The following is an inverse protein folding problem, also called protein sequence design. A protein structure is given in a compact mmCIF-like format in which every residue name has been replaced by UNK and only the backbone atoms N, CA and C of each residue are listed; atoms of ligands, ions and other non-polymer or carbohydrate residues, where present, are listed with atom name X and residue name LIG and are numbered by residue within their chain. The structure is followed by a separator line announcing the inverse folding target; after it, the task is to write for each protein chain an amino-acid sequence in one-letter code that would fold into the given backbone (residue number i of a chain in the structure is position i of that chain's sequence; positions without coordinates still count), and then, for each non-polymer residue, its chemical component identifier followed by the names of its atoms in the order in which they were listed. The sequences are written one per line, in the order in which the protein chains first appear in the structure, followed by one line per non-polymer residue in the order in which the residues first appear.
data_IF_646342571215
#
_entry.id   IF_646342571215
#
_cell.length_a   1.000
_cell.length_b   1.000
_cell.length_c   1.000
_cell.angle_alpha   90.00
_cell.angle_beta   90.00
_cell.angle_gamma   90.00
#
_symmetry.space_group_name_H-M   'P 1'
#
loop_
_entity.id
_entity.type
_entity.pdbx_description
1 polymer ?
#
# COMPACT_ATOMS: atom_id res chain seq x y z
N UNK A 1 -12.72 12.68 9.75
CA UNK A 1 -13.16 12.49 7.83
C UNK A 1 -11.71 11.72 7.63
N UNK A 2 -12.46 10.32 7.10
CA UNK A 2 -11.87 9.45 6.15
C UNK A 2 -11.17 9.88 5.02
N UNK A 3 -9.48 10.35 5.43
CA UNK A 3 -8.95 11.62 4.21
C UNK A 3 -8.14 10.29 2.94
N UNK A 4 -8.09 9.10 3.23
CA UNK A 4 -7.56 8.32 2.44
C UNK A 4 -7.80 6.80 2.74
N UNK A 5 -7.96 5.86 1.64
CA UNK A 5 -8.20 4.65 1.23
C UNK A 5 -6.87 3.55 1.15
N UNK A 6 -6.62 2.37 2.11
CA UNK A 6 -5.44 1.66 1.47
C UNK A 6 -6.24 0.05 1.06
N UNK A 7 -6.06 -0.50 0.22
CA UNK A 7 -6.72 -1.66 -0.39
C UNK A 7 -5.27 -2.33 -0.41
N UNK A 8 -5.56 -3.87 -0.15
CA UNK A 8 -4.54 -4.98 -0.08
C UNK A 8 -4.95 -6.03 -0.84
N UNK A 9 -3.77 -5.98 -1.48
CA UNK A 9 -3.66 -6.72 -2.67
C UNK A 9 -3.98 -8.62 -2.05
N UNK A 10 -4.25 -9.53 -2.40
CA UNK A 10 -4.28 -10.69 -1.92
C UNK A 10 -2.49 -11.34 -1.34
N UNK A 11 -1.39 -10.72 -2.06
CA UNK A 11 0.06 -10.96 -2.14
C UNK A 11 0.72 -10.05 -0.86
N UNK A 12 -0.28 -9.02 -0.66
CA UNK A 12 -0.28 -7.45 0.54
C UNK A 12 -0.58 -8.25 1.50
N UNK A 13 -1.67 -8.85 1.74
CA UNK A 13 -2.49 -9.70 2.74
C UNK A 13 -1.56 -10.63 3.07
N UNK A 14 -0.98 -11.72 2.63
CA UNK A 14 -0.88 -12.88 3.24
C UNK A 14 0.61 -12.06 4.16
N UNK A 15 1.58 -11.10 3.19
CA UNK A 15 2.74 -10.58 3.85
C UNK A 15 2.03 -9.99 5.57
N UNK A 16 0.97 -9.60 5.48
CA UNK A 16 0.07 -8.79 7.36
C UNK A 16 0.57 -10.28 7.64
N UNK A 17 -0.70 -11.10 7.15
CA UNK A 17 -0.75 -12.57 8.02
C UNK A 17 0.41 -12.91 8.72
N UNK A 18 1.61 -12.74 7.43
CA UNK A 18 2.55 -13.40 7.97
C UNK A 18 3.62 -12.75 9.49
N UNK A 19 2.67 -11.26 9.65
CA UNK A 19 3.49 -10.91 10.73
C UNK A 19 2.66 -11.28 12.24
N UNK A 20 4.07 -11.65 13.12
CA UNK A 20 3.92 -12.55 14.15
C UNK A 20 3.32 -12.38 15.59
N UNK A 21 2.53 -10.55 15.60
CA UNK A 21 2.22 -10.19 16.35
C UNK A 21 1.22 -9.15 16.09
N UNK A 22 0.14 -8.89 17.13
CA UNK A 22 -1.05 -7.60 16.94
C UNK A 22 -0.18 -6.55 16.85
N UNK A 23 0.99 -6.02 17.31
CA UNK A 23 1.44 -5.30 17.67
C UNK A 23 2.01 -4.95 15.88
N UNK A 24 3.08 -5.69 15.54
CA UNK A 24 3.49 -5.31 14.27
C UNK A 24 2.58 -5.06 12.73
N UNK A 25 1.04 -5.96 13.48
CA UNK A 25 0.16 -5.18 11.83
C UNK A 25 -0.20 -3.93 12.12
N UNK A 26 -0.58 -4.01 13.47
CA UNK A 26 -1.04 -2.31 13.68
C UNK A 26 -0.41 -0.98 13.26
N UNK A 27 1.21 -1.42 13.70
CA UNK A 27 2.28 -0.52 13.81
C UNK A 27 2.15 -0.28 11.78
N UNK A 28 2.12 -1.33 11.27
CA UNK A 28 1.84 -1.76 9.67
C UNK A 28 0.82 -0.65 8.90
N UNK A 29 0.18 -1.14 9.76
CA UNK A 29 -1.60 -0.29 9.39
C UNK A 29 -1.66 1.39 9.19
N UNK A 30 -1.01 1.90 9.93
CA UNK A 30 -0.50 2.75 10.73
C UNK A 30 0.09 3.53 9.69
N UNK A 31 1.75 2.77 9.32
CA UNK A 31 2.78 3.32 8.29
C UNK A 31 1.96 3.47 7.30
N UNK A 32 1.30 2.08 6.89
CA UNK A 32 0.62 2.18 5.38
C UNK A 32 -0.31 3.84 5.50
N UNK A 33 -1.17 4.28 6.29
CA UNK A 33 -1.88 5.18 6.51
C UNK A 33 -1.08 6.75 6.42
N UNK A 34 -0.12 6.60 6.91
CA UNK A 34 0.84 7.54 6.96
C UNK A 34 1.70 7.90 5.65
N UNK A 35 2.11 6.92 5.09
CA UNK A 35 3.49 6.91 4.07
C UNK A 35 2.84 7.12 2.62
N UNK A 36 1.52 6.33 2.40
CA UNK A 36 1.29 6.64 1.00
C UNK A 36 0.59 7.21 0.45
N UNK A 37 0.06 8.11 1.71
CA UNK A 37 -1.09 9.79 0.83
C UNK A 37 0.20 10.11 -0.21
N UNK A 38 -0.88 11.09 -0.69
CA UNK A 38 0.35 12.01 -1.69
C UNK A 38 1.08 12.86 -1.10
N UNK A 39 1.13 13.33 -0.32
CA UNK A 39 2.25 14.01 0.38
C UNK A 39 2.72 13.41 1.65
N UNK A 40 2.88 12.07 1.54
CA UNK A 40 3.39 11.27 2.90
C UNK A 40 4.89 11.88 3.03
N UNK A 41 5.15 11.37 4.08
CA UNK A 41 7.15 11.54 4.57
C UNK A 41 8.05 11.31 3.64
N UNK A 42 7.54 9.79 3.39
CA UNK A 42 8.51 9.11 1.97
C UNK A 42 7.84 9.51 0.65
N UNK A 43 6.81 10.02 0.44
CA UNK A 43 6.06 10.49 -1.06
C UNK A 43 7.76 10.86 -1.98
N UNK A 44 8.91 11.54 -1.39
CA UNK A 44 10.28 12.17 -2.36
C UNK A 44 11.02 10.88 -2.78
N UNK A 45 10.64 9.74 -1.91
CA UNK A 45 11.81 8.56 -1.77
C UNK A 45 11.32 7.29 -2.78
N UNK A 46 10.38 7.84 -3.54
CA UNK A 46 9.18 7.06 -4.41
C UNK A 46 10.05 6.46 -5.36
N UNK A 47 9.80 4.83 -5.94
CA UNK A 47 10.97 5.15 -7.13
C UNK A 47 9.77 4.74 -7.71
N UNK A 48 8.82 5.32 -9.00
CA UNK A 48 7.99 4.88 -9.91
C UNK A 48 8.41 4.69 -11.02
N UNK A 49 7.52 3.45 -11.34
CA UNK A 49 7.87 1.93 -12.13
C UNK A 49 6.37 2.03 -13.26
N UNK A 50 6.81 1.41 -14.70
CA UNK A 50 5.37 0.95 -15.30
C UNK A 50 5.73 -0.39 -15.02
N UNK A 51 4.55 -1.35 -14.70
CA UNK A 51 4.40 -2.83 -14.75
C UNK A 51 4.30 -3.28 -16.40
N UNK A 52 4.81 -3.95 -16.82
CA UNK A 52 4.50 -4.89 -18.55
C UNK A 52 3.35 -4.52 -19.05
N UNK A 53 2.27 -4.46 -18.17
CA UNK A 53 1.02 -5.05 -18.75
C UNK A 53 -0.23 -3.54 -18.17
N UNK A 54 -0.03 -2.87 -19.42
CA UNK A 54 -1.39 -1.77 -18.83
C UNK A 54 -1.14 -0.27 -18.68
N UNK A 55 0.09 -0.04 -18.86
CA UNK A 55 0.37 1.53 -18.90
C UNK A 55 0.34 2.20 -17.64
N UNK A 56 0.03 1.67 -16.50
CA UNK A 56 -0.51 2.16 -15.54
C UNK A 56 1.08 2.34 -14.38
N UNK A 57 1.23 3.08 -13.88
CA UNK A 57 2.24 3.88 -13.13
C UNK A 57 2.05 3.08 -11.47
N UNK A 58 3.26 2.31 -11.38
CA UNK A 58 3.48 1.88 -10.21
C UNK A 58 4.57 3.05 -8.81
N UNK A 59 4.19 2.78 -7.62
CA UNK A 59 5.39 3.96 -6.93
C UNK A 59 6.05 2.04 -6.00
N UNK A 60 6.94 2.04 -5.84
CA UNK A 60 7.78 1.60 -5.00
C UNK A 60 8.45 2.25 -3.64
N UNK A 61 8.06 2.43 -2.25
CA UNK A 61 8.23 3.82 -1.28
C UNK A 61 8.48 2.64 0.09
N UNK A 62 9.72 2.83 0.63
CA UNK A 62 10.09 2.58 1.87
C UNK A 62 9.37 3.14 2.56
N UNK A 63 8.24 2.14 3.60
CA UNK A 63 8.01 2.42 4.80
C UNK A 63 8.65 2.48 6.25
N UNK A 64 8.07 3.81 7.44
CA UNK A 64 9.22 4.12 8.45
C UNK A 64 9.21 3.27 9.16
N UNK A 65 8.28 2.03 8.91
CA UNK A 65 8.16 0.50 9.36
C UNK A 65 8.83 -0.48 9.04
N UNK A 66 10.49 -0.54 9.62
CA UNK A 66 11.55 -1.43 9.54
C UNK A 66 11.94 -1.55 8.27
N UNK A 67 12.30 -0.48 7.21
CA UNK A 67 12.39 -0.53 5.73
C UNK A 67 11.67 -1.28 5.00
N UNK A 68 10.74 -1.71 5.28
CA UNK A 68 9.48 -2.31 4.22
C UNK A 68 8.98 -1.72 3.62
N UNK A 69 9.13 -2.19 1.47
CA UNK A 69 8.85 -1.31 1.13
C UNK A 69 7.47 -1.95 0.48
N UNK A 70 6.13 -1.04 0.04
CA UNK A 70 5.37 -0.78 0.07
C UNK A 70 5.38 -0.78 -1.97
N UNK A 71 5.00 -1.80 -2.84
CA UNK A 71 4.63 -1.35 -3.85
C UNK A 71 2.93 -1.06 -4.15
N UNK A 72 2.70 -0.19 -4.54
CA UNK A 72 1.98 0.29 -4.79
C UNK A 72 1.07 0.98 -6.10
N UNK A 73 -0.26 1.76 -6.24
CA UNK A 73 -0.65 2.60 -7.67
C UNK A 73 -1.91 3.15 -7.38
N UNK A 74 -2.54 4.14 -7.01
CA UNK A 74 -3.11 5.10 -6.90
C UNK A 74 -4.65 4.44 -7.54
N UNK A 75 -5.61 4.39 -7.07
CA UNK A 75 -7.15 3.49 -6.95
C UNK A 75 -7.61 4.34 -7.95
N UNK A 76 -8.23 3.96 -9.04
CA UNK A 76 -8.97 4.58 -10.02
C UNK A 76 -10.25 5.07 -9.69
N UNK A 77 -11.10 6.12 -9.68
CA UNK A 77 -12.48 6.81 -10.05
C UNK A 77 -13.24 5.41 -9.88
N UNK A 78 -13.00 4.63 -10.69
CA UNK A 78 -14.09 3.41 -10.70
C UNK A 78 -13.64 2.13 -10.08
N UNK A 79 -12.80 2.02 -9.71
CA UNK A 79 -12.05 0.84 -8.17
C UNK A 79 -12.67 2.18 -6.63
N UNK A 80 -12.41 3.08 -6.37
CA UNK A 80 -13.10 3.97 -5.53
C UNK A 80 -14.98 3.47 -5.78
N UNK A 81 -15.59 3.36 -6.52
CA UNK A 81 -16.63 3.51 -7.19
C UNK A 81 -17.59 2.27 -6.54
N UNK A 82 -16.74 1.24 -6.79
CA UNK A 82 -16.57 -0.28 -6.52
C UNK A 82 -16.59 -0.49 -4.97
N UNK A 83 -15.69 0.23 -4.48
CA UNK A 83 -15.36 0.09 -2.95
C UNK A 83 -16.74 0.87 -1.93
N UNK A 84 -17.41 2.21 -2.80
CA UNK A 84 -18.29 2.74 -2.14
C UNK A 84 -19.56 1.74 -1.89
N UNK A 85 -19.67 1.22 -3.28
CA UNK A 85 -20.67 0.05 -3.53
C UNK A 85 -20.82 -1.22 -2.79
N UNK A 86 -19.68 -1.85 -2.27
CA UNK A 86 -19.74 -2.88 -1.64
C UNK A 86 -19.35 -2.53 0.14
N UNK A 87 -18.46 -1.73 0.77
CA UNK A 87 -18.89 -1.38 1.96
C UNK A 87 -20.26 -0.70 2.48
N UNK A 88 -20.41 -1.12 3.52
CA UNK A 88 -21.50 -0.61 4.71
C UNK A 88 -21.03 0.77 5.08
N UNK A 89 -19.87 1.84 4.74
CA UNK A 89 -19.46 2.72 5.38
C UNK A 89 -19.30 3.87 4.29
N UNK A 90 -18.89 5.14 5.29
CA UNK A 90 -18.02 6.29 3.61
C UNK A 90 -16.92 5.56 3.72
N UNK A 91 -16.74 6.06 2.32
CA UNK A 91 -15.21 5.63 1.30
C UNK A 91 -14.43 7.29 1.27
N UNK A 92 -13.36 7.30 1.47
CA UNK A 92 -12.65 8.20 0.89
C UNK A 92 -12.45 8.62 -0.36
N UNK A 93 -12.53 9.94 -0.86
CA UNK A 93 -12.03 10.68 -1.95
C UNK A 93 -10.87 9.92 -2.59
N UNK A 94 -9.90 9.31 -1.91
CA UNK A 94 -8.65 8.98 -2.81
C UNK A 94 -7.98 7.95 -2.09
N UNK A 95 -7.47 6.99 -2.57
CA UNK A 95 -6.80 5.48 -1.72
C UNK A 95 -5.24 5.01 -2.97
N UNK A 96 -4.92 4.23 -2.29
CA UNK A 96 -4.20 3.35 -2.63
C UNK A 96 -4.21 1.81 -2.80
N UNK A 97 -3.56 1.14 -3.89
CA UNK A 97 -3.94 -0.44 -3.90
C UNK A 97 -2.39 -0.78 -3.98
N UNK A 98 -2.43 -1.68 -2.51
CA UNK A 98 -0.89 -1.86 -2.32
C UNK A 98 -1.07 -3.59 -2.73
N UNK A 99 0.12 -3.12 -4.23
CA UNK A 99 -0.07 -4.44 -4.63
C UNK A 99 0.79 -5.34 -3.80
N UNK A 100 2.44 -5.34 -3.19
CA UNK A 100 2.94 -6.05 -2.45
C UNK A 100 4.08 -5.21 -1.22
N UNK A 101 4.06 -6.21 -0.39
CA UNK A 101 4.52 -5.39 0.93
C UNK A 101 6.34 -6.43 0.85
N UNK A 102 7.59 -5.80 0.63
CA UNK A 102 9.13 -6.33 0.98
C UNK A 102 9.30 -6.33 1.71
N UNK A 103 9.67 -7.06 2.51
CA UNK A 103 10.43 -7.23 3.47
C UNK A 103 12.21 -6.79 3.40
N UNK A 104 12.97 -6.40 4.10
CA UNK A 104 14.19 -5.38 3.65
C UNK A 104 14.87 -6.23 3.59
N UNK A 105 14.87 -7.61 3.89
CA UNK A 105 15.97 -8.77 3.94
C UNK A 105 15.77 -9.77 2.47
N UNK A 106 14.66 -9.21 1.92
CA UNK A 106 14.40 -10.18 0.38
C UNK A 106 14.85 -9.21 -0.61
N UNK A 107 15.20 -8.24 -0.55
CA UNK A 107 15.64 -6.97 -1.42
C UNK A 107 17.49 -7.66 -1.76
N UNK A 108 17.72 -8.29 -0.74
CA UNK A 108 19.50 -9.34 -0.85
C UNK A 108 19.50 -10.48 -1.28
N UNK A 109 18.26 -11.80 -1.18
CA UNK A 109 18.11 -12.58 -1.22
C UNK A 109 16.87 -13.33 -1.88
N UNK A 110 17.59 -13.21 -3.62
CA UNK A 110 16.29 -13.89 -4.22
C UNK A 110 16.28 -15.81 -3.96
N UNK A 111 15.13 -15.85 -3.53
CA UNK A 111 14.76 -17.83 -3.62
C UNK A 111 14.39 -18.15 -4.49
#
# INVERSE_FOLDING_TARGET
MIRYEVVLSPAAKLFVLALGSQIERTALADCLRQDLQLDGPNSQSAYHFPLWDGGRMYSAVPLHLGGIVAVYRPLTDGELDRLRHQLDRKVARSGCFVVSLLSPETGFHPH
#
